data_IF_223666740015
#
_entry.id   IF_223666740015
#
_cell.length_a   1.000
_cell.length_b   1.000
_cell.length_c   1.000
_cell.angle_alpha   90.00
_cell.angle_beta   90.00
_cell.angle_gamma   90.00
#
_symmetry.space_group_name_H-M   'P 1'
#
loop_
_entity.id
_entity.type
_entity.pdbx_description
1 polymer ?
#
# COMPACT_ATOMS: atom_id res chain seq x y z
N UNK A 1 -5.68 -16.02 -2.39
CA UNK A 1 -6.64 -16.88 -1.17
C UNK A 1 -7.89 -15.35 -0.45
N UNK A 2 -7.49 -14.00 -0.56
CA UNK A 2 -8.57 -13.52 -0.37
C UNK A 2 -9.92 -13.67 -0.93
N UNK A 3 -9.45 -13.30 -2.35
CA UNK A 3 -11.10 -13.60 -3.55
C UNK A 3 -11.85 -14.86 -3.26
N UNK A 4 -10.92 -16.23 -2.73
CA UNK A 4 -11.76 -17.22 -2.45
C UNK A 4 -12.21 -17.24 -1.27
N UNK A 5 -12.57 -16.10 -0.37
CA UNK A 5 -12.77 -15.92 1.07
C UNK A 5 -14.27 -15.26 0.54
N UNK A 6 -14.13 -14.23 -0.25
CA UNK A 6 -15.20 -13.58 -0.43
C UNK A 6 -15.76 -14.22 -1.63
N UNK A 7 -15.95 -15.14 -2.49
CA UNK A 7 -16.29 -16.10 -3.15
C UNK A 7 -16.61 -17.68 -2.47
N UNK A 8 -17.10 -17.61 -0.89
CA UNK A 8 -17.45 -18.91 -0.28
C UNK A 8 -18.88 -19.36 -0.85
N UNK A 9 -19.72 -18.22 -0.72
CA UNK A 9 -20.78 -18.28 -1.06
C UNK A 9 -21.26 -19.32 -2.50
N UNK A 10 -20.95 -18.73 -3.68
CA UNK A 10 -20.97 -19.49 -4.51
C UNK A 10 -20.28 -20.96 -5.21
N UNK A 11 -19.56 -21.20 -4.18
CA UNK A 11 -18.99 -22.50 -3.68
C UNK A 11 -19.78 -23.56 -3.52
N UNK A 12 -20.33 -23.10 -2.25
CA UNK A 12 -21.43 -24.05 -1.16
C UNK A 12 -22.80 -24.15 -2.31
N UNK A 13 -23.20 -23.08 -2.83
CA UNK A 13 -24.39 -23.00 -3.66
C UNK A 13 -24.22 -24.45 -4.81
N UNK A 14 -22.70 -24.49 -5.39
CA UNK A 14 -22.69 -25.38 -6.45
C UNK A 14 -22.43 -27.27 -6.21
N UNK A 15 -21.78 -26.97 -4.61
CA UNK A 15 -21.54 -28.21 -3.68
C UNK A 15 -20.07 -28.67 -3.74
N UNK A 16 -19.25 -27.44 -4.68
CA UNK A 16 -17.88 -28.10 -5.05
C UNK A 16 -16.78 -28.01 -4.06
N UNK A 17 -17.49 -27.90 -2.66
CA UNK A 17 -16.24 -28.05 -1.44
C UNK A 17 -15.14 -29.38 -1.62
N UNK A 18 -15.60 -30.31 -1.96
CA UNK A 18 -14.75 -31.51 -2.27
C UNK A 18 -13.67 -31.15 -3.53
N UNK A 19 -14.33 -30.74 -4.81
CA UNK A 19 -13.06 -30.39 -5.86
C UNK A 19 -12.57 -29.17 -5.23
N UNK A 20 -12.57 -28.27 -4.50
CA UNK A 20 -12.05 -26.78 -4.32
C UNK A 20 -11.27 -26.92 -3.33
N UNK A 21 -11.35 -28.32 -2.27
CA UNK A 21 -10.56 -28.28 -1.10
C UNK A 21 -9.21 -29.06 -1.67
N UNK A 22 -9.55 -30.05 -2.50
CA UNK A 22 -8.33 -30.50 -3.73
C UNK A 22 -7.43 -29.70 -3.68
N UNK A 23 -7.81 -28.91 -5.05
CA UNK A 23 -7.30 -27.41 -5.45
C UNK A 23 -6.01 -26.94 -4.21
N UNK A 24 -7.05 -26.64 -3.21
CA UNK A 24 -6.17 -25.48 -2.20
C UNK A 24 -5.16 -26.38 -1.81
N UNK A 25 -5.43 -27.73 -1.71
CA UNK A 25 -4.49 -28.62 -0.62
C UNK A 25 -3.29 -28.84 -1.59
N UNK A 26 -4.00 -28.95 -2.82
CA UNK A 26 -2.66 -29.03 -4.20
C UNK A 26 -1.16 -27.82 -3.89
N UNK A 27 -2.37 -26.31 -4.18
CA UNK A 27 -1.67 -25.25 -4.14
C UNK A 27 -0.90 -24.83 -2.74
N UNK A 28 -1.58 -25.48 -1.51
CA UNK A 28 -0.39 -25.50 -0.47
C UNK A 28 0.66 -26.75 -0.57
N UNK A 29 0.46 -27.61 -0.87
CA UNK A 29 1.62 -28.38 -1.05
C UNK A 29 2.63 -27.57 -2.39
N UNK A 30 2.37 -26.83 -3.44
CA UNK A 30 3.30 -26.71 -4.04
C UNK A 30 4.21 -24.98 -3.34
N UNK A 31 3.06 -24.17 -3.18
CA UNK A 31 3.69 -23.21 -1.98
C UNK A 31 4.81 -23.67 -0.86
N UNK A 32 4.48 -24.55 -0.09
CA UNK A 32 5.59 -25.25 1.13
C UNK A 32 6.43 -25.34 0.03
N UNK A 33 6.40 -26.39 -0.74
CA UNK A 33 7.93 -27.00 -1.69
C UNK A 33 8.25 -26.27 -2.10
N UNK A 34 7.50 -25.41 -2.59
CA UNK A 34 8.64 -23.66 -3.07
C UNK A 34 9.72 -23.11 -2.17
N UNK A 35 8.92 -22.95 -1.18
CA UNK A 35 9.63 -22.37 0.24
C UNK A 35 10.47 -23.27 0.78
N UNK A 36 10.39 -24.77 0.74
CA UNK A 36 11.56 -25.34 1.18
C UNK A 36 12.65 -25.19 0.04
N UNK A 37 12.24 -25.17 -1.31
CA UNK A 37 13.53 -25.35 -2.18
C UNK A 37 14.36 -23.72 -1.76
N UNK A 38 13.59 -23.06 -1.77
CA UNK A 38 14.29 -22.23 -1.51
C UNK A 38 15.50 -21.60 -0.01
N UNK A 39 14.58 -22.35 0.53
CA UNK A 39 15.39 -22.60 1.74
C UNK A 39 16.63 -23.66 1.66
N UNK A 40 16.58 -24.45 1.02
CA UNK A 40 17.65 -25.23 0.79
C UNK A 40 18.86 -25.07 -0.10
N UNK A 41 18.01 -24.21 -1.10
CA UNK A 41 19.32 -23.52 -1.48
C UNK A 41 20.02 -22.52 -0.95
N UNK A 42 19.51 -21.94 -0.15
CA UNK A 42 20.02 -20.77 0.66
C UNK A 42 20.94 -21.28 1.34
N UNK A 43 20.09 -22.56 2.34
CA UNK A 43 21.54 -22.68 3.48
C UNK A 43 22.58 -23.80 2.54
N UNK A 44 22.40 -24.13 1.47
CA UNK A 44 23.36 -24.98 0.85
C UNK A 44 24.26 -24.18 0.01
N UNK A 45 24.02 -22.77 -0.13
CA UNK A 45 24.72 -21.23 -0.09
C UNK A 45 25.68 -20.86 0.77
N UNK A 46 24.98 -20.60 1.89
CA UNK A 46 25.65 -20.28 3.20
C UNK A 46 26.53 -21.35 3.63
N UNK A 47 26.35 -22.21 3.78
CA UNK A 47 26.87 -23.88 4.14
C UNK A 47 28.18 -24.04 3.46
N UNK A 48 27.80 -23.96 1.88
CA UNK A 48 29.64 -23.53 0.90
C UNK A 48 30.30 -22.76 1.49
N UNK A 49 29.83 -21.27 1.52
CA UNK A 49 30.72 -20.39 1.93
C UNK A 49 31.58 -20.62 3.17
N UNK A 50 30.86 -20.90 4.32
CA UNK A 50 31.60 -21.13 5.66
C UNK A 50 31.86 -22.39 5.67
N UNK A 51 31.98 -23.51 5.19
CA UNK A 51 32.82 -24.85 5.18
C UNK A 51 33.74 -24.47 4.43
N UNK A 52 34.06 -23.51 2.97
CA UNK A 52 35.01 -24.06 1.63
C UNK A 52 35.74 -23.41 1.61
N UNK A 53 34.45 -21.86 1.50
CA UNK A 53 35.26 -20.18 1.31
C UNK A 53 35.67 -19.42 2.45
N UNK A 54 35.90 -19.67 3.21
CA UNK A 54 35.77 -19.11 4.84
C UNK A 54 37.44 -19.55 5.05
N UNK A 55 37.32 -21.09 5.45
CA UNK A 55 38.79 -21.55 5.80
C UNK A 55 40.13 -21.36 4.54
N UNK A 56 39.21 -21.40 3.74
CA UNK A 56 40.21 -21.43 2.56
C UNK A 56 40.62 -19.72 2.10
N UNK A 57 39.91 -18.98 2.82
CA UNK A 57 40.89 -17.42 2.39
C UNK A 57 41.65 -17.60 3.83
N UNK A 58 40.88 -17.77 5.15
CA UNK A 58 41.88 -18.34 5.77
C UNK A 58 43.32 -18.29 5.86
N UNK A 59 43.55 -19.72 5.51
CA UNK A 59 44.54 -20.73 5.14
C UNK A 59 45.49 -20.28 4.19
N UNK A 60 45.03 -19.36 2.71
CA UNK A 60 45.81 -18.80 2.20
C UNK A 60 45.98 -17.44 3.12
N UNK A 61 45.94 -16.23 3.76
CA UNK A 61 46.26 -15.61 4.83
C UNK A 61 47.22 -16.27 5.97
N UNK A 62 46.83 -17.38 6.54
CA UNK A 62 48.37 -18.05 7.23
C UNK A 62 49.56 -18.29 6.40
N UNK A 63 48.78 -18.83 5.22
CA UNK A 63 50.28 -19.46 4.66
C UNK A 63 51.01 -18.46 3.81
N UNK A 64 50.17 -17.17 3.22
CA UNK A 64 51.17 -15.75 3.21
C UNK A 64 52.02 -15.64 4.46
N UNK A 65 51.36 -15.49 5.59
CA UNK A 65 52.11 -14.98 6.78
C UNK A 65 53.39 -15.77 7.64
N UNK A 66 53.23 -17.35 7.04
CA UNK A 66 54.62 -18.08 7.30
C UNK A 66 55.43 -17.88 6.14
N UNK A 67 55.57 -17.48 4.88
CA UNK A 67 56.16 -17.13 3.98
C UNK A 67 56.84 -16.05 3.80
N UNK A 68 56.26 -15.02 4.29
CA UNK A 68 56.78 -13.59 4.82
C UNK A 68 57.57 -14.15 6.04
N UNK A 69 57.89 -15.19 6.76
CA UNK A 69 58.69 -14.82 7.99
C UNK A 69 58.23 -14.52 9.13
N UNK A 70 56.66 -14.49 9.44
CA UNK A 70 56.22 -13.71 10.55
C UNK A 70 56.32 -14.69 11.41
N UNK A 71 56.24 -14.38 12.25
CA UNK A 71 55.85 -15.35 14.00
C UNK A 71 54.37 -15.36 14.31
N UNK A 72 53.59 -16.99 13.89
CA UNK A 72 52.50 -17.04 14.30
C UNK A 72 52.24 -17.64 15.61
N UNK A 73 51.91 -16.12 16.48
CA UNK A 73 51.29 -15.98 17.75
C UNK A 73 49.93 -16.60 17.53
N UNK A 74 49.64 -17.27 19.18
CA UNK A 74 47.99 -17.96 18.70
C UNK A 74 47.12 -16.94 18.92
N UNK A 75 47.24 -15.73 20.04
CA UNK A 75 46.26 -14.34 19.23
C UNK A 75 46.18 -14.24 18.18
N UNK A 76 47.06 -13.95 17.04
CA UNK A 76 47.53 -13.42 15.68
C UNK A 76 46.44 -14.79 14.91
N UNK A 77 46.45 -16.03 15.35
CA UNK A 77 45.71 -16.92 14.42
C UNK A 77 44.33 -16.42 14.37
N UNK A 78 43.87 -16.69 16.24
CA UNK A 78 42.63 -16.70 15.88
C UNK A 78 41.66 -14.89 15.99
N UNK A 79 42.69 -13.96 15.87
CA UNK A 79 42.43 -12.81 15.55
C UNK A 79 41.97 -12.84 13.94
N UNK A 80 43.44 -13.63 12.98
CA UNK A 80 42.90 -13.69 11.58
C UNK A 80 41.70 -14.43 11.17
N UNK A 81 41.37 -15.31 12.08
CA UNK A 81 40.35 -16.58 11.83
C UNK A 81 38.82 -15.56 11.77
N UNK A 82 38.96 -14.63 13.12
CA UNK A 82 37.74 -14.07 13.82
C UNK A 82 37.61 -13.18 12.80
N UNK A 83 38.77 -11.71 12.20
CA UNK A 83 38.42 -11.13 11.04
C UNK A 83 38.01 -11.39 9.96
N UNK A 84 38.68 -12.25 9.21
CA UNK A 84 38.22 -13.17 8.06
C UNK A 84 37.07 -13.56 7.80
N UNK A 85 36.15 -13.85 9.22
CA UNK A 85 34.40 -14.63 8.93
C UNK A 85 33.91 -12.80 8.91
N UNK A 86 34.41 -11.97 10.33
CA UNK A 86 33.76 -10.96 10.19
C UNK A 86 33.68 -10.23 8.31
N UNK A 87 34.49 -10.15 7.78
CA UNK A 87 34.80 -9.51 6.42
C UNK A 87 33.85 -10.06 5.39
N UNK A 88 34.12 -11.26 5.31
CA UNK A 88 33.32 -12.48 4.65
C UNK A 88 31.40 -11.78 4.68
N UNK A 89 31.52 -11.73 6.14
CA UNK A 89 29.73 -11.84 6.06
C UNK A 89 29.30 -10.33 5.48
N UNK A 90 30.22 -9.09 6.40
CA UNK A 90 29.92 -7.63 6.20
C UNK A 90 30.01 -7.55 4.68
N UNK A 91 30.89 -7.66 3.66
CA UNK A 91 31.39 -7.61 2.72
C UNK A 91 30.45 -8.11 1.56
N UNK A 92 30.12 -9.17 1.74
CA UNK A 92 29.10 -10.01 0.58
C UNK A 92 27.95 -10.53 0.84
N UNK A 93 27.52 -10.75 2.31
CA UNK A 93 26.38 -11.27 2.46
C UNK A 93 25.65 -10.35 3.06
N UNK A 94 26.14 -9.28 3.82
CA UNK A 94 25.17 -7.78 4.16
C UNK A 94 24.94 -6.95 2.83
N UNK A 95 25.97 -6.53 2.10
CA UNK A 95 25.72 -5.85 1.11
C UNK A 95 24.59 -5.75 0.11
N UNK A 96 24.23 -7.48 -0.48
CA UNK A 96 23.90 -7.95 -1.25
C UNK A 96 22.16 -7.68 -0.46
N UNK A 97 22.03 -7.95 0.36
CA UNK A 97 20.96 -7.90 1.31
C UNK A 97 20.72 -6.54 1.32
N UNK A 98 21.45 -5.36 1.65
CA UNK A 98 21.27 -3.79 1.79
C UNK A 98 20.85 -3.55 0.09
N UNK A 99 21.58 -3.60 -0.71
CA UNK A 99 21.15 -3.80 -2.06
C UNK A 99 19.62 -4.42 -2.40
N UNK A 100 19.00 -4.96 -2.20
CA UNK A 100 17.81 -5.73 -2.42
C UNK A 100 17.05 -4.83 -1.26
N UNK A 101 17.51 -4.18 -0.06
CA UNK A 101 16.60 -3.22 0.63
C UNK A 101 16.31 -2.12 -0.51
N UNK A 102 17.59 -1.73 -0.58
CA UNK A 102 17.58 -0.43 -1.38
C UNK A 102 16.29 -0.50 -2.84
N UNK A 103 16.53 -1.32 -3.28
CA UNK A 103 15.44 -1.79 -4.29
C UNK A 103 14.00 -1.63 -3.82
N UNK A 104 13.93 -2.48 -2.54
CA UNK A 104 12.24 -2.34 -2.14
C UNK A 104 12.25 -1.01 -1.91
N UNK A 105 12.97 -0.49 -1.43
CA UNK A 105 12.68 0.79 -0.96
C UNK A 105 12.71 1.78 -1.69
N UNK A 106 13.24 1.97 -2.86
CA UNK A 106 12.99 2.73 -4.09
C UNK A 106 11.60 2.25 -5.10
N UNK A 107 11.58 1.38 -4.96
CA UNK A 107 10.40 0.83 -5.39
C UNK A 107 8.67 1.79 -4.42
N UNK A 108 9.20 1.55 -3.12
CA UNK A 108 8.06 2.24 -2.09
C UNK A 108 7.73 3.61 -2.29
N UNK A 109 9.17 4.40 -2.08
CA UNK A 109 9.18 5.86 -2.12
C UNK A 109 8.65 6.34 -3.75
N UNK A 110 9.11 5.42 -4.60
CA UNK A 110 8.26 6.16 -6.25
C UNK A 110 7.03 5.62 -6.03
N UNK A 111 6.41 4.99 -5.63
CA UNK A 111 4.56 4.78 -4.90
C UNK A 111 4.24 5.86 -4.25
N UNK A 112 4.87 6.41 -3.68
CA UNK A 112 4.25 6.95 -2.21
C UNK A 112 4.41 8.58 -2.91
N UNK A 113 5.68 8.47 -3.78
CA UNK A 113 5.42 10.05 -5.26
C UNK A 113 4.62 9.96 -5.30
N UNK A 114 4.33 8.72 -6.65
CA UNK A 114 3.08 8.97 -7.02
C UNK A 114 1.68 9.61 -6.90
N UNK A 115 1.49 8.83 -5.47
CA UNK A 115 0.27 9.29 -4.94
C UNK A 115 0.23 10.83 -4.79
N UNK A 116 1.01 11.39 -4.11
CA UNK A 116 1.68 12.63 -3.66
C UNK A 116 1.38 13.44 -5.20
N UNK A 117 1.78 13.05 -5.71
CA UNK A 117 1.79 13.74 -7.50
C UNK A 117 0.60 13.52 -8.03
N UNK A 118 -0.72 13.17 -7.53
CA UNK A 118 -2.01 12.83 -7.96
C UNK A 118 -2.58 14.15 -8.16
N UNK A 119 -3.40 14.63 -9.25
CA UNK A 119 -4.20 15.55 -9.00
C UNK A 119 -5.17 15.46 -7.84
N UNK A 120 -5.04 16.64 -7.21
CA UNK A 120 -6.26 16.65 -6.01
C UNK A 120 -7.74 16.74 -7.03
N UNK A 121 -8.98 15.83 -6.63
CA UNK A 121 -10.63 16.14 -6.85
C UNK A 121 -10.65 17.36 -6.46
N UNK A 122 -10.86 18.45 -7.69
CA UNK A 122 -11.24 20.13 -7.23
C UNK A 122 -12.08 19.98 -5.77
N UNK A 123 -11.09 20.98 -5.34
CA UNK A 123 -11.10 20.83 -3.93
C UNK A 123 -12.87 22.05 -4.31
N UNK A 124 -14.17 21.29 -3.80
CA UNK A 124 -15.40 22.20 -3.93
C UNK A 124 -14.92 23.50 -3.24
N UNK A 125 -15.21 24.58 -4.36
CA UNK A 125 -14.86 25.67 -3.44
C UNK A 125 -15.43 26.17 -2.83
N UNK A 126 -14.47 26.76 -1.70
CA UNK A 126 -14.97 27.06 -0.21
C UNK A 126 -15.19 28.31 -0.46
N UNK A 127 -16.12 29.08 -1.23
CA UNK A 127 -16.89 29.99 -1.06
C UNK A 127 -16.50 30.74 0.66
N UNK A 128 -15.03 31.20 0.45
CA UNK A 128 -14.72 32.32 1.55
C UNK A 128 -15.13 33.44 1.49
N UNK A 129 -16.32 33.80 1.96
CA UNK A 129 -17.16 35.25 1.76
C UNK A 129 -15.86 35.87 2.62
N UNK A 130 -15.10 36.75 1.55
CA UNK A 130 -14.72 38.41 1.85
C UNK A 130 -15.97 39.13 2.10
N UNK A 131 -16.06 39.13 3.78
CA UNK A 131 -16.84 40.66 3.46
C UNK A 131 -15.97 41.95 3.25
N UNK A 132 -16.30 42.86 2.92
CA UNK A 132 -16.04 44.16 3.40
C UNK A 132 -15.27 45.10 1.57
N UNK A 133 -15.98 45.91 1.04
CA UNK A 133 -15.95 47.17 0.35
C UNK A 133 -16.79 47.92 0.48
N UNK A 134 -17.31 48.79 1.36
CA UNK A 134 -18.81 50.01 1.01
C UNK A 134 -18.39 50.85 0.35
N UNK A 135 -19.37 51.11 -0.77
CA UNK A 135 -19.35 52.53 -1.60
C UNK A 135 -19.22 52.49 -2.92
N UNK A 136 -20.44 51.96 -3.63
CA UNK A 136 -21.64 52.88 -4.26
C UNK A 136 -22.43 52.60 -5.20
N UNK A 137 -23.91 53.37 -4.42
CA UNK A 137 -24.85 53.33 -5.03
C UNK A 137 -25.13 53.81 -6.21
N UNK A 138 -26.62 54.15 -7.16
CA UNK A 138 -27.24 53.48 -6.98
C UNK A 138 -28.41 52.73 -7.96
N UNK A 139 -29.72 51.95 -7.80
CA UNK A 139 -31.20 52.24 -8.33
C UNK A 139 -31.62 50.90 -9.27
N UNK A 140 -32.86 50.94 -8.21
CA UNK A 140 -34.15 50.31 -9.09
C UNK A 140 -34.30 48.71 -9.18
N UNK A 141 -36.02 48.28 -8.69
CA UNK A 141 -36.55 47.29 -9.45
C UNK A 141 -36.29 46.35 -8.11
N UNK A 142 -37.30 46.11 -7.25
CA UNK A 142 -38.42 44.80 -7.29
C UNK A 142 -39.39 44.94 -6.17
N UNK A 143 -39.87 45.70 -5.95
CA UNK A 143 -41.06 46.30 -4.89
C UNK A 143 -42.45 45.04 -5.01
N UNK A 144 -41.98 44.29 -5.01
CA UNK A 144 -43.54 43.23 -6.07
C UNK A 144 -43.48 42.21 -5.53
N UNK A 145 -42.94 41.27 -4.19
CA UNK A 145 -43.25 40.39 -3.36
C UNK A 145 -43.49 40.83 -1.83
N UNK A 146 -44.23 41.97 -1.27
CA UNK A 146 -44.68 41.98 -0.40
C UNK A 146 -46.32 41.99 0.00
N UNK A 147 -47.06 40.70 -0.15
CA UNK A 147 -48.05 40.92 0.32
C UNK A 147 -48.34 39.30 0.70
N UNK A 148 -48.16 39.48 1.82
CA UNK A 148 -48.29 38.14 2.86
C UNK A 148 -49.89 37.05 2.39
N UNK A 149 -49.26 35.85 2.50
CA UNK A 149 -49.88 35.42 3.56
C UNK A 149 -49.70 33.47 3.44
N UNK A 150 -49.34 32.69 4.67
CA UNK A 150 -49.68 31.52 5.05
C UNK A 150 -49.09 30.68 4.92
N UNK A 151 -48.77 29.54 5.88
CA UNK A 151 -48.25 28.15 6.76
C UNK A 151 -47.19 27.77 6.66
N UNK A 152 -46.86 26.81 7.52
CA UNK A 152 -46.11 27.40 8.90
C UNK A 152 -45.08 26.73 8.20
N UNK A 153 -43.91 26.85 9.00
CA UNK A 153 -42.28 26.39 9.07
C UNK A 153 -41.97 25.15 9.11
N UNK A 154 -41.50 24.52 8.02
CA UNK A 154 -41.25 23.14 8.58
C UNK A 154 -40.17 22.92 9.59
N UNK A 155 -40.34 22.34 10.75
CA UNK A 155 -39.75 21.85 12.20
C UNK A 155 -38.50 20.50 11.55
N UNK A 156 -38.56 20.50 10.03
CA UNK A 156 -37.20 19.65 9.46
C UNK A 156 -36.32 20.19 8.46
N UNK A 157 -35.39 19.68 7.92
CA UNK A 157 -34.37 20.20 7.15
C UNK A 157 -34.42 19.58 5.97
N UNK A 158 -35.11 20.46 5.17
CA UNK A 158 -35.98 20.67 3.43
C UNK A 158 -33.82 20.70 3.05
N UNK A 159 -33.61 19.79 2.29
CA UNK A 159 -32.46 19.94 1.31
C UNK A 159 -33.01 19.66 -0.18
N UNK A 160 -33.16 20.69 -0.37
CA UNK A 160 -33.39 20.29 -2.23
C UNK A 160 -32.36 20.49 -3.33
N UNK A 161 -32.50 19.11 -3.90
CA UNK A 161 -31.45 19.46 -4.87
C UNK A 161 -32.18 19.24 -5.99
N UNK A 162 -31.96 20.14 -7.28
CA UNK A 162 -32.58 20.39 -8.15
C UNK A 162 -31.24 20.24 -9.81
N UNK A 163 -31.77 19.48 -10.44
CA UNK A 163 -30.95 19.36 -11.53
C UNK A 163 -29.09 18.22 -11.69
N UNK A 164 -29.29 17.93 -10.31
CA UNK A 164 -28.13 17.43 -10.24
C UNK A 164 -27.95 16.03 -11.40
N UNK A 165 -26.65 15.85 -11.84
CA UNK A 165 -26.60 14.84 -12.49
C UNK A 165 -24.96 14.24 -11.42
N UNK A 166 -24.41 13.34 -11.58
CA UNK A 166 -23.80 12.17 -10.66
C UNK A 166 -22.95 11.10 -11.79
N UNK A 167 -21.89 10.83 -11.74
CA UNK A 167 -21.17 9.61 -12.37
C UNK A 167 -19.92 9.55 -10.99
N UNK A 168 -19.74 7.87 -10.85
CA UNK A 168 -18.99 7.66 -10.38
C UNK A 168 -17.60 7.05 -11.16
N UNK A 169 -17.64 7.20 -12.44
CA UNK A 169 -16.48 7.20 -12.82
C UNK A 169 -16.20 8.60 -13.94
N UNK A 170 -14.79 8.95 -13.92
CA UNK A 170 -14.40 10.05 -14.47
C UNK A 170 -14.28 10.12 -15.87
N UNK A 171 -15.43 8.99 -16.26
CA UNK A 171 -15.51 9.20 -17.64
C UNK A 171 -16.82 10.09 -17.99
N UNK A 172 -16.11 10.97 -18.79
CA UNK A 172 -17.40 12.04 -19.49
C UNK A 172 -18.04 11.66 -19.68
N UNK A 173 -19.45 11.54 -19.81
CA UNK A 173 -20.90 11.11 -20.43
C UNK A 173 -21.81 9.83 -20.04
N UNK A 174 -20.89 9.24 -18.87
CA UNK A 174 -21.75 8.22 -17.74
C UNK A 174 -22.90 8.91 -16.94
N UNK A 175 -23.56 9.33 -16.68
CA UNK A 175 -24.54 9.76 -16.06
C UNK A 175 -24.80 8.32 -15.08
N UNK A 176 -24.66 8.24 -14.07
CA UNK A 176 -25.68 7.21 -12.84
C UNK A 176 -26.68 7.66 -12.60
N UNK A 177 -26.78 8.89 -12.52
CA UNK A 177 -27.98 9.92 -11.79
C UNK A 177 -28.29 10.63 -12.61
N UNK A 178 -29.30 10.85 -12.88
CA UNK A 178 -29.69 12.48 -13.75
C UNK A 178 -31.42 12.74 -13.63
N UNK A 179 -31.46 14.14 -13.04
CA UNK A 179 -32.57 15.38 -12.87
C UNK A 179 -33.42 14.63 -11.50
N UNK A 180 -32.43 14.27 -10.67
CA UNK A 180 -33.12 14.62 -9.33
C UNK A 180 -33.68 15.93 -8.87
N UNK A 181 -34.96 16.41 -8.74
CA UNK A 181 -35.46 17.69 -8.39
C UNK A 181 -36.54 17.88 -7.24
N UNK A 182 -36.82 16.70 -6.47
CA UNK A 182 -36.83 16.98 -5.01
C UNK A 182 -36.40 15.43 -3.99
N UNK A 183 -36.06 15.49 -3.37
CA UNK A 183 -35.81 14.29 -2.26
C UNK A 183 -35.91 14.60 -0.74
N UNK A 184 -36.99 14.58 -0.09
CA UNK A 184 -37.08 14.93 0.71
C UNK A 184 -36.88 13.50 2.20
N UNK A 185 -36.11 13.92 2.38
CA UNK A 185 -35.02 13.09 3.69
C UNK A 185 -36.14 12.87 4.62
N UNK A 186 -36.96 12.28 5.00
CA UNK A 186 -37.38 11.29 6.04
C UNK A 186 -36.42 10.57 6.84
N UNK A 187 -35.62 11.35 7.54
CA UNK A 187 -35.04 10.42 8.96
C UNK A 187 -35.86 9.75 9.96
N UNK A 188 -36.65 9.06 9.27
CA UNK A 188 -37.22 7.69 9.71
C UNK A 188 -36.51 6.72 11.00
N UNK A 189 -36.36 7.01 12.34
CA UNK A 189 -36.01 5.86 12.55
C UNK A 189 -36.07 4.46 12.58
N UNK A 190 -35.17 3.52 12.30
CA UNK A 190 -34.74 1.98 12.22
C UNK A 190 -33.46 1.53 12.57
N UNK A 191 -33.18 1.78 14.00
CA UNK A 191 -32.52 0.98 14.56
C UNK A 191 -32.74 0.75 15.96
N UNK A 192 -33.33 -0.57 16.07
CA UNK A 192 -33.30 -1.39 17.00
C UNK A 192 -33.06 -2.88 16.27
#
# INVERSE_FOLDING_TARGET
MNEVITGIRAIKMYAWEYAFRDVVTRLRKQGVTQILKYMVLRATGLAFTDVAATPLVVFVIVALTVLTGGQLSLYLAVFIISMSRLVADNTCYYAIRALTFLFDANTSVKRIQRFLELEELDSCSTASHTSESLASSPSQTLSSIMSATSSPAPSHPLVRLDGVTFSWSGERGQNTVSGVSSLSLMRSLYWQ
#
